data_IF_366247886494
#
_entry.id   IF_366247886494
#
_cell.length_a   1.000
_cell.length_b   1.000
_cell.length_c   1.000
_cell.angle_alpha   90.00
_cell.angle_beta   90.00
_cell.angle_gamma   90.00
#
_symmetry.space_group_name_H-M   'P 1'
#
loop_
_entity.id
_entity.type
_entity.pdbx_description
1 polymer ?
#
# COMPACT_ATOMS: atom_id res chain seq x y z
N UNK A 1 -46.38 -27.80 -23.20
CA UNK A 1 -45.67 -26.82 -23.70
C UNK A 1 -45.66 -25.44 -23.10
N UNK A 2 -46.59 -24.73 -22.12
CA UNK A 2 -46.55 -23.77 -21.43
C UNK A 2 -46.07 -23.63 -20.09
N UNK A 3 -45.84 -24.87 -19.34
CA UNK A 3 -45.12 -25.09 -18.08
C UNK A 3 -43.56 -25.74 -18.86
N UNK A 4 -43.60 -25.77 -19.82
CA UNK A 4 -41.97 -25.79 -19.84
C UNK A 4 -41.09 -24.24 -19.97
N UNK A 5 -41.88 -23.97 -20.35
CA UNK A 5 -41.56 -22.46 -21.11
C UNK A 5 -41.83 -21.36 -19.45
N UNK A 6 -42.47 -21.84 -18.84
CA UNK A 6 -42.42 -20.83 -17.21
C UNK A 6 -41.05 -21.30 -16.72
N UNK A 7 -40.59 -22.87 -17.00
CA UNK A 7 -39.29 -22.90 -16.37
C UNK A 7 -37.99 -22.50 -17.20
N UNK A 8 -38.00 -22.65 -18.45
CA UNK A 8 -36.95 -21.92 -18.73
C UNK A 8 -37.12 -20.65 -18.72
N UNK A 9 -38.06 -19.59 -18.31
CA UNK A 9 -37.97 -18.32 -17.78
C UNK A 9 -37.83 -18.34 -16.85
N UNK A 10 -37.65 -19.28 -15.59
CA UNK A 10 -37.16 -19.09 -14.36
C UNK A 10 -35.86 -19.45 -14.00
N UNK A 11 -35.16 -20.17 -15.25
CA UNK A 11 -33.76 -20.58 -15.22
C UNK A 11 -33.10 -19.27 -15.91
N UNK A 12 -33.43 -18.45 -16.68
CA UNK A 12 -32.62 -17.48 -17.06
C UNK A 12 -33.21 -16.05 -16.27
N UNK A 13 -33.97 -16.26 -15.42
CA UNK A 13 -34.06 -15.27 -14.07
C UNK A 13 -33.04 -15.48 -13.03
N UNK A 14 -32.53 -16.88 -13.01
CA UNK A 14 -31.85 -16.90 -11.68
C UNK A 14 -30.22 -16.91 -12.42
N UNK A 15 -30.13 -17.17 -13.57
CA UNK A 15 -28.48 -16.91 -14.32
C UNK A 15 -28.38 -15.33 -14.29
N UNK A 16 -29.01 -14.37 -14.56
CA UNK A 16 -29.01 -13.17 -14.07
C UNK A 16 -28.57 -12.28 -13.01
N UNK A 17 -29.16 -13.55 -11.93
CA UNK A 17 -28.52 -13.17 -10.87
C UNK A 17 -27.40 -13.55 -9.87
N UNK A 18 -26.48 -14.37 -10.84
CA UNK A 18 -25.32 -14.80 -10.71
C UNK A 18 -24.37 -13.41 -11.83
N UNK A 19 -24.38 -12.29 -11.55
CA UNK A 19 -23.79 -11.25 -11.82
C UNK A 19 -22.40 -11.25 -11.11
N UNK A 20 -21.10 -11.60 -11.57
CA UNK A 20 -20.19 -11.95 -10.63
C UNK A 20 -19.97 -10.36 -10.29
N UNK A 21 -19.65 -9.87 -9.20
CA UNK A 21 -18.78 -8.60 -8.53
C UNK A 21 -17.99 -8.50 -9.61
N UNK A 22 -17.62 -7.22 -10.08
CA UNK A 22 -16.58 -7.09 -10.70
C UNK A 22 -15.44 -7.02 -9.99
N UNK A 23 -14.41 -8.22 -10.16
CA UNK A 23 -12.86 -8.55 -8.78
C UNK A 23 -12.87 -6.59 -9.42
N UNK A 24 -12.67 -6.11 -7.87
CA UNK A 24 -11.87 -4.28 -8.34
C UNK A 24 -10.79 -4.92 -8.01
N UNK A 25 -9.99 -4.65 -8.94
CA UNK A 25 -8.17 -5.08 -9.42
C UNK A 25 -7.65 -3.67 -8.70
N UNK A 26 -7.90 -4.27 -6.84
CA UNK A 26 -7.44 -4.02 -6.06
C UNK A 26 -6.35 -4.59 -5.59
N UNK A 27 -4.81 -3.90 -6.08
CA UNK A 27 -3.69 -4.31 -5.14
C UNK A 27 -3.53 -3.88 -4.04
N UNK A 28 -2.69 -4.48 -3.06
CA UNK A 28 -2.27 -3.61 -1.94
C UNK A 28 -0.98 -4.40 -1.61
N UNK A 29 -0.10 -3.58 -1.00
CA UNK A 29 1.32 -3.48 -0.25
C UNK A 29 1.26 -3.21 0.85
N UNK A 30 1.10 -4.68 1.98
CA UNK A 30 1.52 -4.57 3.32
C UNK A 30 2.46 -4.01 4.03
N UNK A 31 2.04 -3.60 5.21
CA UNK A 31 3.63 -3.40 5.85
C UNK A 31 2.67 -3.32 7.06
N UNK A 32 3.92 -4.27 7.22
CA UNK A 32 4.78 -4.73 8.75
C UNK A 32 5.92 -4.01 9.44
N UNK A 33 5.22 -4.22 10.59
CA UNK A 33 6.55 -3.39 11.80
C UNK A 33 6.77 -4.52 12.44
N UNK A 34 7.83 -5.54 12.47
CA UNK A 34 8.93 -6.32 13.23
C UNK A 34 10.17 -5.92 14.12
N UNK A 35 9.75 -4.66 13.94
CA UNK A 35 10.36 -3.99 15.31
C UNK A 35 9.91 -3.88 16.51
N UNK A 36 10.59 -3.21 17.34
CA UNK A 36 10.25 -2.87 18.98
C UNK A 36 10.07 -1.35 18.94
N UNK A 37 9.99 -0.58 17.67
CA UNK A 37 9.87 0.55 17.78
C UNK A 37 8.24 0.96 17.29
N UNK A 38 7.75 2.26 17.53
CA UNK A 38 6.87 2.69 16.97
C UNK A 38 6.79 3.39 15.36
N UNK A 39 6.56 2.53 14.79
CA UNK A 39 6.88 2.53 13.60
C UNK A 39 5.72 3.22 12.72
N UNK A 40 6.14 4.54 12.10
CA UNK A 40 4.80 5.13 10.99
C UNK A 40 5.36 4.77 9.47
N UNK A 41 4.35 4.99 8.73
CA UNK A 41 4.56 4.86 7.21
C UNK A 41 4.64 6.42 6.74
N UNK A 42 5.46 6.87 5.37
CA UNK A 42 4.83 7.60 4.72
C UNK A 42 4.85 7.30 3.22
N UNK A 43 3.98 7.16 2.22
CA UNK A 43 3.78 6.71 0.86
C UNK A 43 3.80 7.51 0.27
N UNK A 44 4.93 7.90 -0.81
CA UNK A 44 5.13 8.97 -1.96
C UNK A 44 4.87 7.92 -3.07
N UNK A 45 3.95 8.43 -4.42
CA UNK A 45 4.60 8.51 -5.42
C UNK A 45 3.07 8.39 -6.41
N UNK A 46 3.06 8.74 -7.62
CA UNK A 46 2.16 9.34 -9.04
C UNK A 46 0.89 9.14 -8.81
N UNK A 47 0.03 9.90 -8.60
CA UNK A 47 -1.31 9.84 -7.92
C UNK A 47 -1.75 9.73 -6.25
N UNK A 48 -0.75 9.53 -5.56
CA UNK A 48 -0.83 9.39 -4.19
C UNK A 48 -0.81 10.61 -3.58
N UNK A 49 0.02 11.48 -4.18
CA UNK A 49 0.48 13.34 -3.64
C UNK A 49 1.91 13.06 -3.52
N UNK A 50 1.93 14.60 -2.81
CA UNK A 50 3.51 14.73 -2.76
C UNK A 50 4.11 14.55 -1.79
N UNK A 51 5.71 13.96 -2.00
CA UNK A 51 6.63 14.11 -3.00
C UNK A 51 5.90 12.86 -3.95
N UNK A 52 6.42 13.39 -5.54
CA UNK A 52 6.05 12.70 -6.39
C UNK A 52 7.62 11.65 -6.83
N UNK A 53 7.39 10.64 -6.43
CA UNK A 53 8.92 9.82 -7.59
C UNK A 53 9.41 10.44 -8.66
N UNK A 54 10.47 10.40 -8.64
CA UNK A 54 11.62 10.03 -7.60
C UNK A 54 11.99 11.15 -6.95
N UNK A 55 11.38 11.81 -6.27
CA UNK A 55 11.83 12.62 -5.25
C UNK A 55 12.17 11.64 -4.30
N UNK A 56 13.40 12.32 -3.66
CA UNK A 56 14.08 11.65 -2.08
C UNK A 56 13.00 12.14 -1.25
N UNK A 57 12.77 13.02 -1.29
CA UNK A 57 12.07 14.09 -0.30
C UNK A 57 11.16 13.25 0.41
N UNK A 58 11.12 14.47 1.73
CA UNK A 58 9.47 13.52 2.57
C UNK A 58 8.92 14.79 2.06
N UNK A 59 7.41 14.88 2.58
CA UNK A 59 6.12 15.82 2.07
C UNK A 59 6.44 16.72 3.13
N UNK A 60 5.88 18.29 2.60
CA UNK A 60 5.97 19.42 3.55
C UNK A 60 4.90 19.62 4.44
N UNK A 61 4.16 18.96 4.63
CA UNK A 61 2.94 18.08 5.71
C UNK A 61 3.67 17.01 6.29
N UNK A 62 3.17 16.55 7.27
CA UNK A 62 3.43 15.21 8.38
C UNK A 62 1.92 14.31 7.37
N UNK A 63 2.10 13.12 6.87
CA UNK A 63 1.13 12.22 6.16
C UNK A 63 1.32 11.16 6.69
N UNK A 64 2.52 10.47 7.80
CA UNK A 64 2.76 9.71 7.91
C UNK A 64 1.53 8.36 8.89
N UNK A 65 1.50 7.55 8.65
CA UNK A 65 0.49 6.62 9.43
C UNK A 65 0.76 5.51 10.04
N UNK A 66 0.00 5.34 11.10
CA UNK A 66 1.02 4.17 12.28
C UNK A 66 0.81 2.42 11.55
N UNK A 67 1.74 2.05 11.70
CA UNK A 67 2.03 0.72 11.07
C UNK A 67 1.43 -0.45 12.36
N UNK A 68 0.16 -0.93 12.11
CA UNK A 68 -0.45 -1.55 13.38
C UNK A 68 -0.08 -2.81 13.34
N UNK A 69 0.11 -3.44 14.82
CA UNK A 69 0.87 -4.93 14.95
C UNK A 69 0.57 -5.68 13.73
N UNK A 70 -0.42 -5.95 13.56
CA UNK A 70 -1.05 -7.35 12.42
C UNK A 70 -0.13 -7.26 10.72
N UNK A 71 -0.81 -5.63 10.18
CA UNK A 71 -0.49 -4.92 9.41
C UNK A 71 -1.18 -4.34 9.13
N UNK A 72 -0.20 -2.61 8.54
CA UNK A 72 -1.49 -1.48 7.66
C UNK A 72 -1.12 -1.93 5.93
N UNK A 73 -2.35 -2.21 5.53
CA UNK A 73 -2.57 -2.63 4.03
C UNK A 73 -2.56 -1.04 3.32
N UNK A 74 -1.65 -0.77 2.54
CA UNK A 74 -1.75 0.20 1.51
C UNK A 74 -2.62 -0.40 0.02
N UNK A 75 -3.95 0.21 -0.45
CA UNK A 75 -4.10 -0.05 -1.81
C UNK A 75 -3.56 0.57 -3.01
N UNK A 76 -3.39 0.27 -3.97
CA UNK A 76 -3.18 1.06 -5.44
C UNK A 76 -4.39 0.43 -6.38
N UNK A 77 -4.74 0.97 -6.96
CA UNK A 77 -5.67 0.42 -8.24
C UNK A 77 -4.75 0.16 -8.95
N UNK A 78 -5.23 -1.13 -9.63
CA UNK A 78 -4.17 -1.73 -10.53
C UNK A 78 -3.71 -1.01 -11.81
N UNK A 79 -4.04 -0.25 -11.89
CA UNK A 79 -3.84 0.82 -12.98
C UNK A 79 -2.50 1.83 -12.53
N UNK A 80 -1.44 1.18 -11.78
CA UNK A 80 -0.32 1.60 -11.30
C UNK A 80 0.15 1.47 -12.79
N UNK A 81 -0.37 2.12 -13.64
CA UNK A 81 0.63 1.81 -15.27
C UNK A 81 1.89 3.08 -15.07
N UNK A 82 3.22 3.00 -15.10
CA UNK A 82 4.19 3.86 -15.14
C UNK A 82 4.26 4.67 -13.76
N UNK A 83 3.61 3.96 -12.30
CA UNK A 83 3.66 4.80 -10.93
C UNK A 83 4.75 3.82 -10.29
N UNK A 84 5.60 4.81 -9.55
CA UNK A 84 6.97 4.42 -9.22
C UNK A 84 6.61 4.90 -7.86
N UNK A 85 6.31 4.35 -6.55
CA UNK A 85 5.60 4.50 -5.40
C UNK A 85 7.45 4.29 -4.19
N UNK A 86 7.36 5.40 -3.13
CA UNK A 86 8.50 4.83 -2.56
C UNK A 86 7.51 5.22 -1.41
N UNK A 87 8.13 4.01 -0.33
CA UNK A 87 7.73 3.72 1.09
C UNK A 87 9.20 4.24 1.89
N UNK A 88 8.73 5.06 2.90
CA UNK A 88 9.29 5.53 3.79
C UNK A 88 8.94 4.74 5.36
N UNK A 89 9.84 4.43 5.90
CA UNK A 89 9.54 3.59 7.41
C UNK A 89 10.24 5.01 7.99
N UNK A 90 9.25 5.10 9.29
CA UNK A 90 10.36 6.31 10.39
C UNK A 90 9.74 6.30 11.44
N UNK A 91 10.25 6.56 12.57
CA UNK A 91 10.65 6.50 14.32
C UNK A 91 9.42 7.34 14.65
N UNK A 92 8.42 7.11 15.00
CA UNK A 92 7.14 7.96 15.79
C UNK A 92 7.92 8.98 17.01
N UNK A 93 8.84 8.33 18.25
CA UNK A 93 9.21 8.87 18.94
C UNK A 93 10.50 10.06 18.22
N UNK A 94 11.03 9.80 17.28
CA UNK A 94 11.89 10.70 16.21
C UNK A 94 10.87 11.71 16.05
N UNK A 95 9.65 11.37 15.24
CA UNK A 95 8.92 12.90 14.86
C UNK A 95 8.25 13.28 16.33
N UNK A 96 8.01 12.68 17.33
CA UNK A 96 7.62 13.70 18.29
C UNK A 96 8.65 14.37 18.88
N UNK A 97 9.86 13.97 19.01
CA UNK A 97 11.27 14.36 19.57
C UNK A 97 11.27 15.91 18.75
N UNK A 98 11.56 15.77 17.74
CA UNK A 98 12.32 16.93 16.66
C UNK A 98 11.43 17.07 15.92
N UNK A 99 10.12 17.12 15.61
CA UNK A 99 8.90 17.56 15.11
C UNK A 99 9.72 17.01 13.26
N UNK A 100 7.89 17.14 12.81
CA UNK A 100 7.87 16.66 11.59
C UNK A 100 9.19 17.37 10.50
N UNK A 101 9.56 19.01 10.13
CA UNK A 101 10.18 19.82 9.46
C UNK A 101 11.68 19.18 9.79
N UNK A 102 12.04 19.21 10.79
CA UNK A 102 13.71 18.77 11.27
C UNK A 102 13.92 17.33 10.72
N UNK A 103 12.57 16.56 11.18
CA UNK A 103 12.80 14.88 10.49
C UNK A 103 12.69 14.80 8.71
N UNK A 104 12.10 15.58 8.45
CA UNK A 104 11.86 16.14 6.58
C UNK A 104 12.76 16.42 6.42
N UNK A 105 13.82 17.71 6.87
CA UNK A 105 14.96 18.52 6.36
C UNK A 105 16.41 18.01 6.73
N UNK A 106 16.53 16.67 7.73
CA UNK A 106 17.79 16.08 8.24
C UNK A 106 17.37 15.05 7.85
N UNK A 107 16.51 14.36 6.87
CA UNK A 107 16.00 12.99 6.30
C UNK A 107 16.21 12.00 7.28
N UNK A 108 15.28 12.27 8.71
CA UNK A 108 15.60 11.28 9.33
C UNK A 108 14.57 9.79 9.59
N UNK A 109 14.99 9.14 8.70
CA UNK A 109 14.36 8.22 8.30
C UNK A 109 14.93 6.74 8.54
N UNK A 110 13.98 6.01 9.28
CA UNK A 110 14.63 4.47 9.04
C UNK A 110 15.17 3.66 7.78
N UNK A 111 14.41 3.52 6.47
CA UNK A 111 14.28 3.06 5.84
C UNK A 111 13.55 3.29 4.65
N UNK A 112 13.73 3.13 3.56
CA UNK A 112 13.10 3.57 2.23
C UNK A 112 13.09 2.00 1.41
N UNK A 113 12.17 1.88 0.51
CA UNK A 113 12.00 0.83 -0.58
C UNK A 113 10.88 1.89 -1.55
N UNK A 114 11.95 1.94 -2.43
CA UNK A 114 11.32 1.69 -4.30
C UNK A 114 11.00 1.01 -4.76
N UNK A 115 9.70 0.93 -5.29
CA UNK A 115 8.45 -0.33 -5.80
C UNK A 115 8.30 0.78 -7.27
N UNK A 116 8.19 -0.22 -8.04
CA UNK A 116 7.79 0.09 -9.50
C UNK A 116 6.89 -1.11 -10.17
N UNK A 117 6.69 -0.29 -11.48
CA UNK A 117 5.50 -1.59 -11.80
C UNK A 117 5.61 -2.70 -12.06
N UNK A 118 7.15 -2.79 -12.68
CA UNK A 118 7.34 -4.14 -12.64
C UNK A 118 7.56 -5.72 -11.30
N UNK A 119 8.07 -5.00 -10.31
CA UNK A 119 8.40 -5.59 -8.71
C UNK A 119 6.43 -6.29 -8.75
N UNK A 120 5.90 -5.37 -8.65
CA UNK A 120 4.47 -5.40 -8.61
C UNK A 120 3.50 -6.24 -8.98
N UNK A 121 4.22 -6.52 -10.75
CA UNK A 121 3.40 -7.54 -11.48
C UNK A 121 4.32 -8.53 -12.04
N UNK A 122 5.20 -9.20 -10.75
CA UNK A 122 5.65 -10.48 -10.74
C UNK A 122 4.56 -11.71 -9.97
N UNK A 123 4.92 -13.03 -10.55
CA UNK A 123 3.52 -13.88 -10.23
C UNK A 123 3.57 -14.14 -8.84
N UNK A 124 4.63 -13.92 -8.23
CA UNK A 124 4.70 -14.93 -6.97
C UNK A 124 5.65 -13.81 -5.75
N UNK A 125 5.37 -12.38 -5.68
CA UNK A 125 5.83 -11.34 -5.25
C UNK A 125 4.91 -11.35 -3.73
N UNK A 126 5.02 -11.48 -2.64
CA UNK A 126 4.89 -11.30 -1.05
C UNK A 126 4.60 -9.82 -1.30
N UNK A 127 3.68 -9.63 -1.67
CA UNK A 127 3.33 -8.12 -1.05
C UNK A 127 3.50 -7.58 0.12
N UNK A 128 4.45 -8.01 1.17
CA UNK A 128 4.14 -7.58 1.98
C UNK A 128 5.65 -7.37 2.54
N UNK A 129 5.89 -6.31 3.03
CA UNK A 129 7.08 -5.43 3.33
C UNK A 129 7.12 -5.51 4.74
N UNK A 130 8.33 -5.99 5.67
CA UNK A 130 8.25 -6.19 6.57
C UNK A 130 9.69 -4.80 7.01
N UNK A 131 9.33 -3.79 7.98
CA UNK A 131 10.60 -3.30 8.88
C UNK A 131 10.80 -4.24 9.72
N UNK A 132 12.05 -4.36 10.27
CA UNK A 132 12.71 -5.09 11.24
C UNK A 132 14.07 -4.20 11.57
N UNK A 133 14.33 -3.96 12.67
CA UNK A 133 15.67 -3.32 13.53
C UNK A 133 16.76 -3.27 12.57
N UNK A 134 18.28 -2.75 12.01
CA UNK A 134 18.98 -2.95 11.74
C UNK A 134 19.49 -4.42 12.68
N UNK A 135 20.40 -5.31 12.14
CA UNK A 135 21.16 -6.19 13.10
C UNK A 135 22.27 -5.28 13.76
N UNK A 136 23.09 -5.33 15.22
CA UNK A 136 23.58 -4.99 15.56
C UNK A 136 24.79 -5.64 15.37
N UNK A 137 25.70 -4.59 14.30
CA UNK A 137 26.88 -4.92 13.58
C UNK A 137 27.27 -4.93 12.04
N UNK A 138 26.00 -4.45 11.48
CA UNK A 138 26.63 -3.83 9.68
C UNK A 138 27.14 -2.59 9.76
#
# INVERSE_FOLDING_TARGET
>A
MKKIFLLMAGIILLAITFTSCPDDDYNAIWLKNGSKRNVVVYIGGEGLGEPVYPDTLLPSINRTEPIFKNSTNFGFTKDIKNSKVCVFFLDQDTIIKYGWDKVRDDYMILKRYDIDEAYLRQPNVAWTIVYEDPKEGE
#
